data_IF_522220195623
#
_entry.id   IF_522220195623
#
_cell.length_a   1.000
_cell.length_b   1.000
_cell.length_c   1.000
_cell.angle_alpha   90.00
_cell.angle_beta   90.00
_cell.angle_gamma   90.00
#
_symmetry.space_group_name_H-M   'P 1'
#
loop_
_entity.id
_entity.type
_entity.pdbx_description
1 polymer ?
#
# COMPACT_ATOMS: atom_id res chain seq x y z
N UNK A 1 -18.07 -35.04 3.25
CA UNK A 1 -19.06 -33.98 2.78
C UNK A 1 -19.04 -33.58 4.41
N UNK A 2 -18.97 -32.16 4.65
CA UNK A 2 -18.81 -31.36 5.68
C UNK A 2 -19.69 -30.20 5.94
N UNK A 3 -20.54 -30.45 6.86
CA UNK A 3 -21.82 -29.53 7.38
C UNK A 3 -21.56 -27.96 7.77
N UNK A 4 -21.68 -26.90 7.64
CA UNK A 4 -20.94 -25.88 8.10
C UNK A 4 -21.61 -25.74 9.61
N UNK A 5 -22.85 -26.08 9.91
CA UNK A 5 -23.85 -26.56 11.35
C UNK A 5 -24.38 -27.63 11.64
N UNK A 6 -23.00 -28.61 12.17
CA UNK A 6 -23.92 -29.80 12.54
C UNK A 6 -24.96 -29.86 13.55
N UNK A 7 -25.40 -28.82 14.22
CA UNK A 7 -26.28 -28.96 15.36
C UNK A 7 -27.67 -28.90 14.34
N UNK A 8 -27.72 -28.49 13.28
CA UNK A 8 -29.15 -28.34 11.89
C UNK A 8 -29.44 -29.78 11.95
N UNK A 9 -28.45 -30.96 11.82
CA UNK A 9 -29.18 -32.18 11.94
C UNK A 9 -29.40 -32.77 12.97
N UNK A 10 -29.39 -31.93 14.13
CA UNK A 10 -30.79 -32.77 14.90
C UNK A 10 -31.99 -32.25 14.54
N UNK A 11 -32.53 -31.74 13.74
CA UNK A 11 -33.66 -31.12 13.24
C UNK A 11 -34.43 -31.97 12.12
N UNK A 12 -33.52 -33.43 11.81
CA UNK A 12 -34.02 -34.27 11.02
C UNK A 12 -34.76 -35.76 12.20
N UNK A 13 -34.47 -35.37 13.78
CA UNK A 13 -35.82 -35.58 14.21
C UNK A 13 -37.14 -35.31 14.24
N UNK A 14 -37.42 -33.75 13.84
CA UNK A 14 -38.61 -33.68 13.86
C UNK A 14 -39.34 -34.69 12.04
N UNK A 15 -38.60 -35.72 12.00
CA UNK A 15 -39.21 -36.45 10.58
C UNK A 15 -39.75 -37.53 11.79
N UNK A 16 -39.41 -37.70 12.62
CA UNK A 16 -40.05 -38.47 13.42
C UNK A 16 -41.78 -38.23 14.19
N UNK A 17 -42.38 -36.94 14.20
CA UNK A 17 -43.33 -36.34 14.26
C UNK A 17 -44.51 -36.79 13.26
N UNK A 18 -43.94 -36.86 11.99
CA UNK A 18 -45.20 -37.23 11.14
C UNK A 18 -46.04 -38.69 11.46
N UNK A 19 -44.58 -39.53 11.49
CA UNK A 19 -44.64 -41.01 12.02
C UNK A 19 -45.56 -41.20 13.13
N UNK A 20 -45.46 -40.61 14.10
CA UNK A 20 -45.60 -40.72 15.43
C UNK A 20 -47.48 -40.12 15.49
N UNK A 21 -47.65 -39.26 14.40
CA UNK A 21 -48.76 -38.53 14.48
C UNK A 21 -49.88 -39.58 13.65
N UNK A 22 -49.51 -40.30 12.69
CA UNK A 22 -49.80 -41.45 11.93
C UNK A 22 -50.10 -42.50 12.97
N UNK A 23 -48.88 -42.94 14.07
CA UNK A 23 -49.75 -44.13 14.86
C UNK A 23 -50.44 -43.71 15.94
N UNK A 24 -50.68 -42.79 16.25
CA UNK A 24 -51.91 -41.93 17.52
C UNK A 24 -52.49 -41.97 16.10
N UNK A 25 -53.32 -42.77 15.76
CA UNK A 25 -55.22 -42.85 15.33
C UNK A 25 -55.93 -43.11 16.63
N UNK A 26 -56.53 -41.95 16.85
CA UNK A 26 -58.06 -41.50 17.63
C UNK A 26 -58.78 -42.02 17.78
N UNK A 27 -59.50 -43.52 17.96
CA UNK A 27 -60.42 -44.07 17.65
C UNK A 27 -61.36 -43.07 17.54
N UNK A 28 -62.32 -42.62 16.18
CA UNK A 28 -63.29 -42.33 16.37
C UNK A 28 -64.78 -42.19 17.34
N UNK A 29 -64.63 -41.79 18.56
CA UNK A 29 -65.77 -41.85 19.70
C UNK A 29 -66.80 -40.89 19.06
N UNK A 30 -67.92 -41.98 18.10
CA UNK A 30 -69.12 -41.22 17.65
C UNK A 30 -70.28 -42.57 17.68
N UNK A 31 -70.13 -42.88 19.44
CA UNK A 31 -71.32 -43.60 19.65
C UNK A 31 -72.55 -42.89 19.56
N UNK A 32 -73.45 -43.52 18.88
CA UNK A 32 -74.60 -42.79 18.50
C UNK A 32 -75.76 -43.86 18.93
N UNK A 33 -76.75 -43.62 19.74
CA UNK A 33 -77.63 -44.37 20.44
C UNK A 33 -78.83 -44.42 19.07
N UNK A 34 -78.26 -45.86 18.79
CA UNK A 34 -79.58 -47.08 18.18
C UNK A 34 -80.53 -47.72 18.85
N UNK A 35 -81.72 -47.88 18.18
CA UNK A 35 -82.76 -48.80 18.99
C UNK A 35 -82.28 -50.21 18.74
N UNK A 36 -82.88 -50.52 19.86
CA UNK A 36 -82.82 -52.19 19.95
C UNK A 36 -82.42 -53.29 19.03
N UNK A 37 -81.15 -53.87 19.53
CA UNK A 37 -80.52 -55.06 19.01
C UNK A 37 -81.09 -56.20 18.95
N UNK A 38 -82.09 -56.41 19.92
CA UNK A 38 -82.57 -58.01 20.10
C UNK A 38 -82.58 -58.90 18.93
N UNK A 39 -83.03 -59.04 18.04
CA UNK A 39 -83.12 -59.61 17.08
C UNK A 39 -81.94 -60.04 16.26
N UNK A 40 -80.89 -59.40 16.53
CA UNK A 40 -79.80 -59.15 15.38
C UNK A 40 -78.50 -60.31 16.28
N UNK A 41 -77.94 -61.23 15.54
CA UNK A 41 -77.35 -61.99 15.66
C UNK A 41 -75.79 -61.67 16.41
N UNK A 42 -75.01 -61.83 17.30
CA UNK A 42 -73.70 -61.15 17.63
C UNK A 42 -72.66 -61.22 16.60
N UNK A 43 -72.61 -60.31 15.57
CA UNK A 43 -71.46 -60.69 15.00
C UNK A 43 -69.99 -60.48 15.99
N UNK A 44 -69.37 -61.65 15.20
CA UNK A 44 -67.75 -61.27 16.43
C UNK A 44 -66.91 -60.65 16.71
N UNK A 45 -66.52 -59.59 17.33
CA UNK A 45 -65.38 -58.61 17.27
C UNK A 45 -64.71 -58.56 16.16
N UNK A 46 -64.83 -58.31 15.51
CA UNK A 46 -63.47 -58.48 14.35
C UNK A 46 -62.30 -57.46 14.87
N UNK A 47 -61.46 -58.11 15.07
CA UNK A 47 -60.08 -57.60 15.22
C UNK A 47 -59.69 -56.50 14.41
N UNK A 48 -59.76 -55.61 14.46
CA UNK A 48 -58.95 -54.69 13.18
C UNK A 48 -57.35 -54.92 13.25
N UNK A 49 -57.24 -55.47 12.65
CA UNK A 49 -56.30 -55.67 12.73
C UNK A 49 -55.17 -54.80 12.06
N UNK A 50 -54.19 -54.01 13.03
CA UNK A 50 -53.05 -53.23 13.01
C UNK A 50 -53.28 -52.48 11.77
N UNK A 51 -53.50 -51.24 12.33
CA UNK A 51 -53.35 -49.87 11.67
C UNK A 51 -52.30 -50.05 10.84
N UNK A 52 -53.42 -49.98 9.31
CA UNK A 52 -52.62 -49.86 7.46
C UNK A 52 -51.84 -48.66 7.79
N UNK A 53 -51.08 -48.54 7.09
CA UNK A 53 -50.36 -47.28 6.88
C UNK A 53 -51.17 -46.82 5.51
N UNK A 54 -52.45 -45.98 5.52
CA UNK A 54 -53.15 -45.56 4.35
C UNK A 54 -52.83 -44.25 3.99
N UNK A 55 -52.26 -44.10 2.68
CA UNK A 55 -51.37 -42.81 2.26
C UNK A 55 -49.83 -42.75 2.15
N UNK A 56 -49.03 -44.28 2.33
CA UNK A 56 -48.05 -43.90 2.61
C UNK A 56 -47.11 -42.85 1.25
N UNK A 57 -47.67 -42.18 0.55
CA UNK A 57 -47.37 -41.16 -0.25
C UNK A 57 -47.45 -40.09 0.08
N UNK A 58 -48.47 -39.42 0.88
CA UNK A 58 -48.52 -38.70 1.44
C UNK A 58 -47.72 -38.23 2.62
N UNK A 59 -47.59 -39.23 3.14
CA UNK A 59 -46.49 -39.44 4.58
C UNK A 59 -44.83 -39.61 3.97
N UNK A 60 -44.25 -40.00 2.82
CA UNK A 60 -43.66 -39.86 2.41
C UNK A 60 -43.07 -38.49 1.87
N UNK A 61 -44.22 -37.57 1.26
CA UNK A 61 -43.96 -36.47 1.11
C UNK A 61 -43.79 -35.23 2.18
N UNK A 62 -44.68 -35.59 2.86
CA UNK A 62 -44.22 -34.69 4.45
C UNK A 62 -43.28 -34.66 4.77
N UNK A 63 -42.60 -36.12 4.92
CA UNK A 63 -41.27 -36.44 5.97
C UNK A 63 -40.02 -35.44 4.91
N UNK A 64 -40.55 -35.87 3.18
CA UNK A 64 -39.15 -34.73 2.47
C UNK A 64 -39.10 -33.71 2.41
N UNK A 65 -40.52 -33.25 2.66
CA UNK A 65 -40.45 -31.54 2.64
C UNK A 65 -39.83 -31.36 3.82
N UNK A 66 -40.03 -31.78 5.04
CA UNK A 66 -39.16 -31.47 6.53
C UNK A 66 -37.68 -32.06 6.20
N UNK A 67 -37.07 -33.20 5.73
CA UNK A 67 -36.01 -33.58 5.47
C UNK A 67 -35.14 -31.81 4.09
N UNK A 68 -36.01 -32.16 3.32
CA UNK A 68 -35.37 -30.92 2.44
C UNK A 68 -35.51 -29.82 3.33
N UNK A 69 -36.01 -29.26 3.82
CA UNK A 69 -36.40 -27.75 4.85
C UNK A 69 -35.07 -28.14 5.89
N UNK A 70 -34.53 -29.32 6.29
CA UNK A 70 -33.65 -29.40 7.40
C UNK A 70 -32.02 -28.93 6.24
N UNK A 71 -31.73 -29.86 5.32
CA UNK A 71 -31.06 -29.97 4.45
C UNK A 71 -30.66 -28.38 4.24
N UNK A 72 -31.92 -27.98 3.90
CA UNK A 72 -31.43 -26.23 3.48
C UNK A 72 -30.69 -25.32 4.21
N UNK A 73 -31.20 -25.88 5.65
CA UNK A 73 -30.77 -24.90 6.48
C UNK A 73 -29.36 -25.37 7.06
N UNK A 74 -29.20 -27.38 6.98
CA UNK A 74 -27.98 -27.27 7.46
C UNK A 74 -26.50 -26.96 6.06
N UNK A 75 -27.37 -26.15 5.19
CA UNK A 75 -26.30 -25.96 3.91
C UNK A 75 -25.33 -27.37 3.84
N UNK A 76 -25.65 -28.43 3.14
CA UNK A 76 -24.77 -29.36 2.67
C UNK A 76 -23.79 -28.54 1.47
N UNK A 77 -22.62 -28.47 1.43
CA UNK A 77 -22.12 -28.19 0.51
C UNK A 77 -21.40 -29.82 0.14
N UNK A 78 -21.43 -30.17 -1.10
CA UNK A 78 -20.52 -30.67 -1.49
C UNK A 78 -19.51 -30.77 -2.07
N UNK A 79 -17.73 -31.09 -1.48
CA UNK A 79 -16.69 -30.93 -1.70
C UNK A 79 -16.69 -31.65 -3.08
N UNK A 80 -16.89 -31.15 -4.44
CA UNK A 80 -16.73 -31.86 -5.52
C UNK A 80 -15.32 -31.88 -5.83
N UNK A 81 -14.75 -33.25 -4.89
CA UNK A 81 -13.26 -33.24 -6.33
C UNK A 81 -14.16 -33.90 -7.44
N UNK A 82 -14.10 -32.59 -8.16
CA UNK A 82 -14.18 -33.02 -9.76
C UNK A 82 -13.15 -33.76 -10.21
N UNK A 83 -12.73 -34.78 -11.21
CA UNK A 83 -12.04 -35.05 -11.23
C UNK A 83 -12.35 -34.41 -12.68
N UNK A 84 -12.21 -33.20 -13.14
CA UNK A 84 -11.57 -32.50 -14.13
C UNK A 84 -10.50 -32.94 -14.85
N UNK A 85 -10.03 -33.60 -15.82
CA UNK A 85 -9.25 -33.66 -16.80
C UNK A 85 -8.42 -32.49 -16.56
N UNK A 86 -6.61 -32.40 -16.15
CA UNK A 86 -6.25 -31.34 -16.31
C UNK A 86 -6.56 -30.28 -17.51
N UNK A 87 -6.72 -30.76 -18.07
CA UNK A 87 -7.04 -29.78 -20.07
C UNK A 87 -8.01 -29.62 -19.91
N UNK A 88 -9.10 -29.59 -18.89
CA UNK A 88 -10.60 -28.26 -19.23
C UNK A 88 -10.90 -27.51 -17.83
N UNK A 89 -9.94 -27.57 -16.85
CA UNK A 89 -9.54 -26.69 -15.97
C UNK A 89 -9.04 -25.52 -16.77
N UNK A 90 -9.61 -24.31 -16.60
CA UNK A 90 -9.44 -22.98 -17.37
C UNK A 90 -8.45 -22.31 -16.00
N UNK A 91 -7.45 -22.68 -16.83
CA UNK A 91 -5.97 -22.17 -16.16
C UNK A 91 -6.46 -20.47 -15.23
N UNK A 92 -5.42 -20.16 -14.48
CA UNK A 92 -5.66 -19.06 -13.85
C UNK A 92 -4.48 -17.62 -14.36
N UNK A 93 -4.98 -16.43 -14.40
CA UNK A 93 -3.59 -15.29 -14.60
C UNK A 93 -3.81 -14.73 -13.27
N UNK A 94 -2.69 -15.05 -13.05
CA UNK A 94 -2.51 -14.75 -11.57
C UNK A 94 -1.09 -13.44 -11.74
N UNK A 95 -1.68 -12.63 -11.15
CA UNK A 95 -0.30 -10.93 -10.93
C UNK A 95 -0.07 -10.95 -9.44
N UNK A 96 1.71 -11.79 -9.22
CA UNK A 96 2.45 -11.37 -7.92
C UNK A 96 2.28 -9.88 -7.93
N UNK A 97 1.79 -8.98 -7.01
CA UNK A 97 1.75 -7.87 -6.87
C UNK A 97 2.43 -7.35 -5.70
N UNK A 98 4.08 -7.24 -6.24
CA UNK A 98 4.85 -7.08 -4.74
C UNK A 98 4.89 -5.99 -4.33
N UNK A 99 4.51 -5.26 -2.89
CA UNK A 99 5.35 -4.18 -2.37
C UNK A 99 6.79 -3.94 -2.45
N UNK A 100 7.51 -3.23 -2.89
CA UNK A 100 8.86 -2.84 -3.20
C UNK A 100 9.17 -1.61 -2.38
N UNK A 101 8.23 -0.72 -1.76
CA UNK A 101 8.25 0.72 -0.93
C UNK A 101 9.54 0.78 0.14
N UNK A 102 9.91 1.77 0.85
CA UNK A 102 10.68 1.93 1.90
C UNK A 102 10.86 0.77 3.63
N UNK A 103 9.39 0.91 3.27
CA UNK A 103 8.87 0.44 4.91
C UNK A 103 8.48 -1.21 4.34
N UNK A 104 8.82 -1.62 3.67
CA UNK A 104 9.79 -3.44 3.06
C UNK A 104 11.08 -3.56 3.85
N UNK A 105 11.83 -2.84 4.32
CA UNK A 105 13.21 -2.74 4.64
C UNK A 105 13.31 -2.82 6.08
N UNK A 106 12.04 -2.80 6.64
CA UNK A 106 11.96 -3.13 8.06
C UNK A 106 11.73 -4.61 8.57
N UNK A 107 12.63 -4.76 9.59
CA UNK A 107 12.39 -6.10 10.36
C UNK A 107 12.91 -7.08 9.35
N UNK A 108 12.17 -7.76 8.98
CA UNK A 108 11.56 -9.54 8.20
C UNK A 108 10.91 -9.33 7.42
N UNK A 109 9.95 -8.33 7.38
CA UNK A 109 9.50 -7.86 6.29
C UNK A 109 9.68 -8.29 5.45
N UNK A 110 10.49 -7.89 4.34
CA UNK A 110 10.58 -8.04 2.84
C UNK A 110 11.35 -10.11 2.79
N UNK A 111 11.13 -10.72 3.61
CA UNK A 111 11.68 -12.15 3.80
C UNK A 111 10.02 -12.72 3.86
N UNK A 112 9.34 -12.10 4.63
CA UNK A 112 7.92 -12.83 4.66
C UNK A 112 7.20 -12.51 3.38
N UNK A 113 7.68 -11.30 3.04
CA UNK A 113 6.87 -10.56 1.58
C UNK A 113 7.02 -12.02 0.17
N UNK A 114 8.93 -12.04 0.25
CA UNK A 114 9.41 -13.33 -0.61
C UNK A 114 8.73 -14.66 -0.56
N UNK A 115 8.62 -15.02 1.08
CA UNK A 115 8.06 -16.50 1.53
C UNK A 115 6.59 -16.12 1.04
N UNK A 116 5.56 -15.06 0.93
CA UNK A 116 4.50 -15.21 0.38
C UNK A 116 4.32 -15.18 -1.54
N UNK A 117 5.18 -14.57 -1.67
CA UNK A 117 5.46 -14.94 -3.22
C UNK A 117 5.59 -16.47 -3.70
N UNK A 118 6.51 -16.84 -2.97
CA UNK A 118 7.59 -18.10 -2.92
C UNK A 118 5.74 -19.60 -3.19
N UNK A 119 5.13 -18.94 -2.15
CA UNK A 119 3.84 -19.77 -1.69
C UNK A 119 2.78 -19.61 -2.48
N UNK A 120 2.85 -18.73 -3.31
CA UNK A 120 1.83 -18.74 -4.43
C UNK A 120 2.33 -19.02 -5.58
N UNK A 121 3.52 -18.74 -5.77
CA UNK A 121 3.82 -19.87 -6.91
C UNK A 121 3.77 -20.61 -7.03
N UNK A 122 4.22 -21.80 -5.64
CA UNK A 122 3.85 -23.37 -5.61
C UNK A 122 2.73 -23.62 -5.71
N UNK A 123 1.51 -23.09 -5.44
CA UNK A 123 0.36 -22.86 -5.87
C UNK A 123 -0.75 -22.76 -6.65
N UNK A 124 0.72 -22.51 -8.17
CA UNK A 124 0.08 -22.55 -9.49
C UNK A 124 -0.56 -23.82 -10.37
N UNK A 125 -1.43 -24.05 -10.65
CA UNK A 125 -1.71 -24.73 -11.92
C UNK A 125 -1.23 -25.08 -12.81
N UNK A 126 -0.65 -26.17 -13.84
CA UNK A 126 -0.22 -26.35 -14.75
C UNK A 126 -0.41 -25.59 -16.24
N UNK A 127 -1.66 -25.23 -16.27
CA UNK A 127 -2.19 -24.23 -16.64
C UNK A 127 -2.56 -22.89 -16.42
N UNK A 128 -1.89 -22.82 -15.45
CA UNK A 128 -1.80 -21.54 -14.72
C UNK A 128 -0.66 -20.24 -15.79
N UNK A 129 -1.04 -18.79 -15.59
CA UNK A 129 -0.04 -18.16 -16.26
C UNK A 129 -0.11 -17.26 -14.85
N UNK A 130 1.17 -16.69 -14.91
CA UNK A 130 2.16 -15.86 -14.00
C UNK A 130 2.51 -14.83 -14.26
N UNK A 131 2.31 -13.28 -13.71
CA UNK A 131 2.76 -12.56 -13.88
C UNK A 131 3.41 -11.88 -12.54
N UNK A 132 4.76 -10.91 -12.32
CA UNK A 132 5.38 -10.34 -11.45
C UNK A 132 5.31 -8.92 -11.62
N UNK A 133 4.53 -8.04 -10.90
CA UNK A 133 4.53 -6.91 -10.60
C UNK A 133 5.31 -6.02 -9.35
N UNK A 134 6.22 -5.50 -9.39
CA UNK A 134 6.69 -4.72 -8.40
C UNK A 134 5.85 -2.79 -8.19
N UNK A 135 5.77 -2.72 -7.06
CA UNK A 135 5.80 -1.41 -6.59
C UNK A 135 5.94 -0.83 -5.74
N UNK A 136 6.38 0.62 -6.27
CA UNK A 136 6.55 1.53 -4.92
C UNK A 136 5.54 2.74 -5.16
N UNK A 137 6.07 3.62 -5.91
CA UNK A 137 5.62 5.27 -6.42
C UNK A 137 4.87 4.88 -8.07
N UNK A 138 5.65 4.06 -8.55
CA UNK A 138 5.08 3.57 -9.75
C UNK A 138 5.10 1.79 -9.54
N UNK A 139 4.06 1.06 -10.42
CA UNK A 139 4.12 -0.14 -10.60
C UNK A 139 5.26 -0.91 -11.80
N UNK A 140 5.72 -1.85 -11.66
CA UNK A 140 6.52 -2.46 -12.98
C UNK A 140 7.04 -3.26 -13.25
N UNK A 141 6.28 -3.42 -14.23
CA UNK A 141 6.30 -5.54 -14.58
C UNK A 141 7.65 -6.35 -14.63
N UNK A 142 7.63 -6.76 -14.19
CA UNK A 142 9.28 -7.76 -14.18
C UNK A 142 9.02 -8.65 -14.96
N UNK A 143 7.83 -9.39 -14.90
CA UNK A 143 7.52 -10.84 -15.56
C UNK A 143 6.20 -10.37 -16.42
N UNK A 144 5.97 -10.59 -17.37
CA UNK A 144 4.51 -10.28 -18.24
C UNK A 144 4.06 -11.44 -18.61
N UNK A 145 2.34 -11.14 -18.55
CA UNK A 145 1.86 -12.30 -18.63
C UNK A 145 2.43 -12.55 -20.25
N UNK A 146 1.63 -14.23 -20.83
CA UNK A 146 1.97 -14.78 -21.55
C UNK A 146 1.08 -14.04 -22.79
N UNK A 147 1.54 -13.69 -24.31
CA UNK A 147 0.98 -13.03 -25.60
C UNK A 147 0.61 -13.72 -26.38
N UNK A 148 -0.97 -13.78 -26.37
CA UNK A 148 -1.03 -14.64 -27.43
C UNK A 148 -0.34 -14.78 -28.90
N UNK A 149 -0.27 -16.12 -29.56
CA UNK A 149 1.06 -15.79 -30.62
C UNK A 149 2.51 -16.15 -30.35
N UNK A 150 2.64 -15.78 -29.09
CA UNK A 150 3.98 -16.27 -28.55
C UNK A 150 4.38 -17.27 -28.70
N UNK A 151 5.67 -17.89 -28.70
CA UNK A 151 5.85 -19.36 -28.01
C UNK A 151 5.76 -19.57 -26.64
N UNK A 152 5.06 -20.26 -25.80
CA UNK A 152 4.68 -20.32 -24.56
C UNK A 152 6.33 -20.22 -23.66
N UNK A 153 6.21 -19.49 -22.73
CA UNK A 153 7.63 -19.25 -22.19
C UNK A 153 7.87 -20.71 -20.95
N UNK A 154 8.50 -21.25 -21.66
CA UNK A 154 9.04 -22.69 -20.60
C UNK A 154 9.23 -22.30 -19.43
N UNK A 155 8.58 -22.90 -18.46
CA UNK A 155 9.13 -22.75 -16.86
C UNK A 155 8.73 -21.22 -16.37
N UNK A 156 8.18 -20.40 -16.52
CA UNK A 156 7.44 -19.02 -16.19
C UNK A 156 7.82 -18.95 -14.62
N UNK A 157 6.91 -19.68 -13.77
CA UNK A 157 7.71 -19.61 -12.62
C UNK A 157 8.41 -19.75 -12.09
N UNK A 158 9.30 -20.56 -13.12
CA UNK A 158 11.10 -20.36 -12.35
C UNK A 158 11.54 -19.36 -12.67
N UNK A 159 11.27 -18.09 -13.61
CA UNK A 159 11.74 -17.10 -13.96
C UNK A 159 11.25 -16.15 -13.02
N UNK A 160 9.71 -15.82 -12.75
CA UNK A 160 9.87 -15.61 -11.59
C UNK A 160 10.77 -15.49 -10.18
N UNK A 161 10.36 -16.92 -9.67
CA UNK A 161 11.61 -17.07 -8.61
C UNK A 161 13.11 -16.87 -9.13
N UNK A 162 13.54 -16.92 -9.98
CA UNK A 162 14.63 -16.10 -10.72
C UNK A 162 14.93 -14.47 -9.92
N UNK A 163 13.79 -13.70 -10.68
CA UNK A 163 13.33 -12.33 -10.78
C UNK A 163 13.66 -12.23 -9.13
N UNK A 164 12.54 -12.78 -8.47
CA UNK A 164 12.31 -12.25 -6.93
C UNK A 164 13.79 -12.74 -6.06
N UNK A 165 14.68 -13.19 -6.75
CA UNK A 165 16.35 -13.29 -6.13
C UNK A 165 16.81 -12.41 -6.21
N UNK A 166 16.29 -11.41 -7.55
CA UNK A 166 17.57 -9.95 -7.49
C UNK A 166 16.71 -9.00 -7.28
N UNK A 167 15.21 -8.78 -6.72
CA UNK A 167 14.45 -7.56 -6.23
C UNK A 167 14.87 -7.41 -4.56
N UNK A 168 14.71 -6.19 -4.57
CA UNK A 168 15.13 -5.87 -3.13
C UNK A 168 14.12 -4.64 -2.83
N UNK A 169 13.84 -3.97 -1.59
CA UNK A 169 13.18 -2.81 -1.42
C UNK A 169 13.73 -1.79 -1.75
N UNK A 170 13.26 -0.98 -2.43
CA UNK A 170 13.44 0.78 -2.87
C UNK A 170 13.20 1.62 -1.45
N UNK A 171 13.83 3.12 -1.98
CA UNK A 171 14.02 3.73 -0.99
C UNK A 171 12.62 4.92 -1.35
N UNK A 172 11.84 4.72 -2.16
CA UNK A 172 11.01 4.98 -2.42
C UNK A 172 9.29 5.20 -1.52
N UNK A 173 8.66 6.21 -1.45
CA UNK A 173 7.25 6.21 -0.98
C UNK A 173 6.22 5.23 -1.66
N UNK A 174 4.92 4.58 -1.44
CA UNK A 174 4.18 3.20 -1.33
C UNK A 174 2.71 4.20 -2.02
N UNK A 175 2.63 3.97 -3.81
CA UNK A 175 1.36 4.49 -4.20
C UNK A 175 0.06 2.96 -4.35
N UNK A 176 -0.27 2.45 -3.31
CA UNK A 176 -0.48 1.29 -3.23
C UNK A 176 -2.06 1.12 -4.69
N UNK A 177 -2.54 2.64 -4.81
CA UNK A 177 -3.72 2.65 -5.38
C UNK A 177 -3.77 2.35 -6.99
N UNK A 178 -2.53 3.59 -7.61
CA UNK A 178 -2.38 3.83 -8.62
C UNK A 178 -1.86 2.04 -9.17
N UNK A 179 -0.48 1.70 -8.37
CA UNK A 179 -0.57 0.06 -8.98
C UNK A 179 -1.40 -0.84 -8.77
N UNK A 180 -2.69 -0.76 -7.69
CA UNK A 180 -3.84 -1.49 -7.92
C UNK A 180 -4.62 -1.29 -9.57
N UNK A 181 -4.82 -0.47 -9.23
CA UNK A 181 -5.67 0.35 -10.78
C UNK A 181 -4.81 0.27 -11.82
N UNK A 182 -3.89 0.18 -12.07
CA UNK A 182 -2.75 -0.14 -13.62
C UNK A 182 -2.99 -1.39 -13.57
N UNK A 183 -2.72 -2.72 -12.52
CA UNK A 183 -2.61 -3.95 -12.90
C UNK A 183 -4.10 -4.35 -13.44
N UNK A 184 -5.23 -3.75 -12.51
CA UNK A 184 -6.62 -4.44 -12.68
C UNK A 184 -7.09 -4.11 -13.86
N UNK A 185 -6.69 -3.26 -14.67
CA UNK A 185 -6.90 -2.21 -15.59
C UNK A 185 -6.49 -3.31 -16.76
N UNK A 186 -5.42 -3.50 -17.05
CA UNK A 186 -4.23 -4.66 -17.39
C UNK A 186 -4.95 -5.29 -17.55
N UNK A 187 -5.22 -6.52 -16.40
CA UNK A 187 -5.93 -7.72 -16.18
C UNK A 187 -7.19 -7.87 -16.72
N UNK A 188 -8.03 -7.02 -16.58
CA UNK A 188 -9.50 -6.77 -17.20
C UNK A 188 -9.51 -6.77 -18.80
N UNK A 189 -8.68 -5.47 -19.09
CA UNK A 189 -8.73 -5.46 -20.95
C UNK A 189 -8.04 -6.94 -21.43
N UNK A 190 -6.80 -7.26 -20.93
CA UNK A 190 -6.52 -8.88 -21.30
C UNK A 190 -7.87 -9.85 -21.21
N UNK A 191 -8.54 -10.01 -20.22
CA UNK A 191 -9.46 -10.85 -20.30
C UNK A 191 -10.64 -10.62 -21.88
N UNK A 192 -11.00 -9.35 -21.91
CA UNK A 192 -11.98 -8.59 -23.15
C UNK A 192 -10.82 -9.32 -24.49
N UNK A 193 -9.99 -9.13 -24.82
CA UNK A 193 -9.30 -9.00 -25.52
C UNK A 193 -8.79 -10.85 -26.20
N UNK A 194 -8.58 -11.38 -25.32
CA UNK A 194 -7.78 -12.91 -25.70
C UNK A 194 -8.75 -13.89 -25.82
N UNK A 195 -10.24 -13.97 -25.67
CA UNK A 195 -11.13 -15.11 -25.93
C UNK A 195 -10.81 -15.69 -24.60
N UNK A 196 -9.89 -15.43 -23.40
CA UNK A 196 -9.52 -16.32 -22.76
C UNK A 196 -10.43 -16.58 -21.58
N UNK A 197 -10.25 -18.09 -21.77
CA UNK A 197 -10.93 -18.92 -20.49
C UNK A 197 -10.24 -18.40 -19.16
N UNK A 198 -9.28 -18.23 -19.09
CA UNK A 198 -8.41 -17.93 -18.16
C UNK A 198 -9.20 -16.66 -16.74
N UNK A 199 -9.07 -17.10 -15.62
CA UNK A 199 -9.82 -16.51 -14.25
C UNK A 199 -8.40 -15.68 -13.89
N UNK A 200 -8.84 -14.25 -14.11
CA UNK A 200 -7.97 -13.24 -13.37
C UNK A 200 -7.77 -13.27 -12.06
N UNK A 201 -6.79 -12.91 -11.07
CA UNK A 201 -6.55 -13.02 -10.02
C UNK A 201 -5.41 -11.91 -10.00
N UNK A 202 -5.65 -11.14 -9.08
CA UNK A 202 -4.55 -10.01 -8.49
C UNK A 202 -3.77 -10.85 -6.72
N UNK A 203 -2.74 -11.14 -6.91
CA UNK A 203 -2.26 -11.54 -5.23
C UNK A 203 -1.19 -9.96 -4.87
N UNK A 204 -1.99 -10.00 -4.08
CA UNK A 204 -1.23 -8.26 -3.59
C UNK A 204 -0.59 -8.84 -2.14
N UNK A 205 1.03 -8.27 -2.17
CA UNK A 205 1.69 -8.83 -1.40
C UNK A 205 2.54 -7.28 -0.46
N UNK A 206 2.01 -6.97 0.85
CA UNK A 206 2.63 -5.41 1.16
C UNK A 206 2.24 -5.62 2.44
N UNK A 207 3.18 -4.58 3.37
CA UNK A 207 2.55 -4.47 4.74
C UNK A 207 1.29 -3.20 5.17
N UNK A 208 1.02 -3.02 4.18
CA UNK A 208 -0.59 -1.72 4.27
C UNK A 208 -0.31 -0.86 5.60
N UNK A 209 1.01 -0.44 5.36
CA UNK A 209 1.46 0.82 5.86
C UNK A 209 0.38 1.56 5.94
N UNK A 210 0.24 2.85 6.78
CA UNK A 210 -1.01 3.72 6.70
C UNK A 210 -0.83 5.16 5.83
N UNK A 211 0.59 4.89 5.41
CA UNK A 211 0.85 6.20 4.44
C UNK A 211 0.68 5.43 3.16
N UNK A 212 0.56 4.54 2.89
CA UNK A 212 0.26 3.96 1.81
C UNK A 212 -1.26 4.32 1.16
N UNK A 213 -0.58 5.19 -0.30
CA UNK A 213 -1.89 6.56 -0.64
C UNK A 213 -2.51 5.34 -1.76
N UNK A 214 -3.91 5.25 -1.36
CA UNK A 214 -5.05 4.39 -1.53
C UNK A 214 -6.25 5.15 -2.16
N UNK A 215 -5.82 6.13 -2.30
CA UNK A 215 -7.34 7.72 -2.44
C UNK A 215 -7.75 7.21 -4.10
N UNK A 216 -6.99 6.73 -5.24
CA UNK A 216 -7.08 6.59 -6.51
C UNK A 216 -8.58 5.13 -6.34
N UNK A 217 -8.33 4.13 -5.28
CA UNK A 217 -8.87 2.87 -5.58
C UNK A 217 -10.41 3.75 -4.88
N UNK A 218 -10.68 4.41 -4.16
CA UNK A 218 -12.00 5.21 -3.75
C UNK A 218 -12.66 5.84 -5.63
N UNK A 219 -12.24 6.26 -6.47
CA UNK A 219 -12.46 6.42 -7.28
C UNK A 219 -12.52 5.89 -8.57
N UNK A 220 -11.85 4.18 -8.58
CA UNK A 220 -11.60 3.38 -9.66
C UNK A 220 -13.03 2.85 -9.51
N UNK A 221 -13.83 2.20 -10.62
CA UNK A 221 -14.77 1.14 -10.23
C UNK A 221 -14.16 -0.47 -10.88
N UNK A 222 -14.26 -0.83 -9.74
CA UNK A 222 -13.35 -1.79 -9.45
C UNK A 222 -14.07 -3.32 -10.77
N UNK A 223 -13.50 -3.71 -11.77
CA UNK A 223 -13.69 -5.17 -12.50
C UNK A 223 -14.26 -6.30 -11.73
N UNK A 224 -15.36 -6.71 -11.81
CA UNK A 224 -16.50 -7.67 -11.26
C UNK A 224 -15.51 -9.02 -11.35
N UNK A 225 -14.52 -9.43 -12.22
CA UNK A 225 -14.04 -10.65 -12.66
C UNK A 225 -12.62 -10.75 -12.26
N UNK A 226 -11.76 -9.71 -11.56
CA UNK A 226 -10.41 -9.38 -11.01
C UNK A 226 -10.64 -9.02 -9.26
N UNK A 227 -10.94 -10.66 -8.94
CA UNK A 227 -10.24 -11.00 -7.37
C UNK A 227 -8.94 -10.15 -7.26
N UNK A 228 -8.94 -9.45 -5.72
CA UNK A 228 -7.65 -9.75 -5.47
C UNK A 228 -7.75 -10.52 -3.79
N UNK A 229 -6.42 -10.70 -3.58
CA UNK A 229 -6.25 -11.60 -2.77
C UNK A 229 -4.98 -10.86 -1.94
N UNK A 230 -5.13 -10.59 -0.80
CA UNK A 230 -4.45 -9.78 -0.30
C UNK A 230 -3.40 -10.48 0.96
N UNK A 231 -2.10 -10.42 0.92
CA UNK A 231 -1.32 -11.10 2.09
C UNK A 231 -0.32 -10.10 2.97
N UNK A 232 -0.98 -9.49 3.90
CA UNK A 232 -0.66 -8.53 4.27
C UNK A 232 0.90 -8.88 5.13
N UNK A 233 2.20 -8.75 5.03
CA UNK A 233 2.62 -9.01 5.85
C UNK A 233 2.77 -7.91 7.12
N UNK A 234 3.04 -8.28 8.16
CA UNK A 234 3.46 -7.92 9.52
C UNK A 234 5.01 -7.43 9.91
N UNK A 235 5.79 -6.63 10.80
CA UNK A 235 6.67 -6.49 11.01
C UNK A 235 6.71 -7.54 12.95
N UNK A 236 7.64 -7.99 13.16
CA UNK A 236 7.81 -8.75 14.28
C UNK A 236 8.09 -6.28 15.33
N UNK A 237 6.95 -6.94 16.35
CA UNK A 237 7.11 -6.12 17.46
C UNK A 237 8.43 -5.01 17.59
N UNK A 238 8.02 -3.95 17.01
CA UNK A 238 9.76 -3.13 17.04
C UNK A 238 9.22 -1.67 17.58
N UNK A 239 10.12 -0.83 17.45
CA UNK A 239 9.17 0.78 17.36
C UNK A 239 9.43 0.79 15.94
N UNK A 240 8.54 2.08 15.56
CA UNK A 240 8.74 2.79 14.09
C UNK A 240 8.35 4.37 14.17
N UNK A 241 8.96 5.32 14.03
CA UNK A 241 9.10 6.68 13.82
C UNK A 241 9.71 7.03 13.03
N UNK A 242 9.46 8.36 13.21
CA UNK A 242 9.78 9.67 11.72
C UNK A 242 10.09 10.97 12.06
N UNK A 243 10.74 11.48 11.61
CA UNK A 243 11.33 12.90 12.43
C UNK A 243 11.47 13.66 10.48
N UNK A 244 10.30 14.89 10.82
CA UNK A 244 10.03 15.47 9.72
C UNK A 244 10.54 17.17 10.33
N UNK A 245 10.90 17.83 9.02
CA UNK A 245 11.39 19.07 9.88
C UNK A 245 10.02 20.08 8.98
N UNK A 246 9.66 20.96 9.63
CA UNK A 246 8.66 22.13 9.16
C UNK A 246 8.99 23.46 8.83
N UNK A 247 9.01 23.64 7.41
CA UNK A 247 9.60 24.79 6.93
C UNK A 247 8.16 25.54 6.95
N UNK A 248 9.01 26.89 7.55
CA UNK A 248 7.88 28.04 7.85
C UNK A 248 8.21 28.99 5.99
N UNK A 249 8.00 28.69 5.14
CA UNK A 249 8.24 29.37 4.39
C UNK A 249 8.87 31.01 3.93
N UNK A 250 7.92 31.70 5.08
CA UNK A 250 7.56 33.22 4.63
C UNK A 250 8.53 33.89 6.10
N UNK A 251 8.75 33.45 6.90
CA UNK A 251 9.38 34.04 8.10
C UNK A 251 10.73 33.85 8.65
N UNK A 252 11.77 32.98 7.87
CA UNK A 252 13.07 32.17 8.70
C UNK A 252 13.91 33.54 8.57
N UNK A 253 13.37 34.11 10.44
CA UNK A 253 14.67 35.13 11.17
C UNK A 253 15.97 34.05 11.44
N UNK A 254 17.38 34.99 11.62
CA UNK A 254 18.08 34.20 12.22
C UNK A 254 18.08 33.54 13.80
N UNK A 255 17.16 33.80 14.11
CA UNK A 255 16.98 33.21 15.51
C UNK A 255 15.89 31.92 15.56
N UNK A 256 15.40 31.55 14.08
CA UNK A 256 13.99 30.57 14.20
C UNK A 256 14.54 29.32 14.41
N UNK A 257 14.22 28.34 15.88
CA UNK A 257 14.36 27.42 15.91
C UNK A 257 13.76 26.29 15.29
N UNK A 258 14.52 25.16 14.44
CA UNK A 258 13.65 24.80 13.38
C UNK A 258 12.51 23.58 14.03
N UNK A 259 11.32 23.77 13.78
CA UNK A 259 10.49 23.07 13.96
C UNK A 259 10.29 21.88 13.48
N UNK A 260 10.86 20.35 14.33
CA UNK A 260 10.71 18.87 14.03
C UNK A 260 9.41 18.45 14.45
N UNK A 261 8.65 17.70 13.62
CA UNK A 261 7.69 16.85 14.11
C UNK A 261 8.00 15.41 14.18
N UNK A 262 7.81 14.85 15.26
CA UNK A 262 8.43 13.27 15.44
C UNK A 262 7.01 12.37 15.47
N UNK A 263 6.79 11.53 14.68
CA UNK A 263 5.78 10.46 14.52
C UNK A 263 5.92 9.26 14.78
N UNK A 264 4.97 8.90 15.66
CA UNK A 264 5.50 7.70 16.28
C UNK A 264 3.89 7.06 15.81
N UNK A 265 4.61 5.94 14.57
CA UNK A 265 3.58 4.71 14.58
C UNK A 265 2.78 4.17 15.83
N UNK A 266 1.34 3.67 14.97
CA UNK A 266 0.38 2.70 16.52
C UNK A 266 0.65 2.04 16.74
N UNK A 267 1.63 1.54 16.10
CA UNK A 267 2.10 -0.14 16.51
C UNK A 267 3.77 -0.27 17.21
N UNK A 268 3.97 0.86 16.87
CA UNK A 268 5.43 1.04 17.94
C UNK A 268 5.26 0.88 19.52
N UNK A 269 6.75 0.14 19.54
CA UNK A 269 6.51 -0.19 21.10
C UNK A 269 7.53 0.87 22.00
N UNK A 270 8.10 1.41 21.23
CA UNK A 270 8.84 2.88 21.83
C UNK A 270 8.04 3.80 21.88
N UNK A 271 8.18 4.73 23.36
CA UNK A 271 7.34 6.09 23.39
C UNK A 271 8.47 7.16 23.46
N UNK A 272 9.41 6.65 24.05
CA UNK A 272 10.51 7.96 24.31
C UNK A 272 11.70 7.61 22.66
N UNK A 273 11.60 9.07 22.01
CA UNK A 273 12.81 9.60 20.97
C UNK A 273 13.63 10.71 21.50
N UNK A 274 15.08 10.47 20.62
CA UNK A 274 15.74 11.64 20.76
C UNK A 274 15.59 12.53 19.49
N UNK A 275 15.90 13.31 18.86
CA UNK A 275 16.28 14.33 17.83
C UNK A 275 17.43 15.22 17.73
N UNK A 276 18.36 15.20 17.32
CA UNK A 276 19.31 15.89 17.05
C UNK A 276 19.93 16.57 15.62
N UNK A 277 20.59 17.59 15.52
CA UNK A 277 21.30 17.96 13.96
C UNK A 277 22.65 17.26 14.02
N UNK A 278 22.80 16.73 13.06
CA UNK A 278 24.41 15.89 12.31
C UNK A 278 24.70 16.72 10.83
N UNK A 279 26.06 16.76 11.25
CA UNK A 279 27.32 16.94 9.89
C UNK A 279 27.26 16.13 9.81
N UNK A 280 27.47 16.05 7.90
CA UNK A 280 28.38 15.01 7.11
C UNK A 280 29.56 14.32 7.48
N UNK A 281 30.09 15.09 8.45
CA UNK A 281 31.64 14.73 9.48
C UNK A 281 30.97 13.95 10.51
N UNK A 282 30.09 13.85 11.09
CA UNK A 282 29.46 13.66 12.26
C UNK A 282 29.96 14.15 13.63
N UNK A 283 30.83 15.30 12.94
CA UNK A 283 31.80 16.03 14.33
C UNK A 283 30.62 17.08 14.98
N UNK A 284 29.43 17.26 14.47
CA UNK A 284 28.14 18.31 15.62
C UNK A 284 27.69 17.15 16.48
N UNK A 285 27.73 15.74 16.37
CA UNK A 285 27.12 14.99 16.89
C UNK A 285 27.09 14.92 18.62
N UNK A 286 27.76 15.62 19.43
CA UNK A 286 28.34 15.96 20.49
C UNK A 286 26.87 16.63 21.28
N UNK A 287 26.44 15.11 22.04
CA UNK A 287 25.56 15.74 23.45
C UNK A 287 24.12 16.52 23.43
N UNK A 288 23.89 17.18 22.55
CA UNK A 288 22.31 17.88 22.73
C UNK A 288 21.31 17.30 22.20
N UNK A 289 21.06 16.01 22.23
CA UNK A 289 20.10 15.15 21.84
C UNK A 289 18.80 15.58 22.47
N UNK A 290 17.81 16.25 21.68
CA UNK A 290 17.26 16.51 22.62
C UNK A 290 14.84 15.44 22.82
N UNK A 291 15.14 15.09 24.21
CA UNK A 291 14.31 13.71 24.36
C UNK A 291 13.01 14.70 23.80
N UNK A 292 11.92 13.39 23.17
CA UNK A 292 10.65 13.33 22.68
C UNK A 292 9.96 12.31 23.34
N UNK A 293 8.94 12.15 23.89
CA UNK A 293 8.03 11.51 24.49
C UNK A 293 6.72 11.83 23.51
N UNK A 294 6.53 10.44 22.74
CA UNK A 294 5.74 10.34 22.04
C UNK A 294 4.77 9.29 22.10
N UNK A 295 3.78 9.03 22.69
CA UNK A 295 2.89 7.80 22.74
C UNK A 295 2.90 7.26 21.28
N UNK A 296 2.86 5.69 20.88
CA UNK A 296 2.55 4.81 20.03
C UNK A 296 0.98 6.26 19.16
N UNK A 297 1.06 6.00 17.66
CA UNK A 297 -0.05 6.68 17.00
C UNK A 297 -0.56 8.27 17.45
N UNK A 298 0.56 9.06 18.10
CA UNK A 298 0.36 10.36 18.46
C UNK A 298 1.42 10.53 17.29
N UNK A 299 1.79 12.19 17.17
CA UNK A 299 2.54 12.84 16.93
C UNK A 299 3.08 14.17 17.99
N UNK A 300 4.46 14.68 18.14
CA UNK A 300 5.07 16.02 19.06
C UNK A 300 5.55 16.65 17.81
N UNK A 301 5.20 17.75 18.03
CA UNK A 301 6.38 19.21 17.47
C UNK A 301 7.54 19.75 18.43
N UNK A 302 8.03 19.60 18.04
CA UNK A 302 9.67 19.68 19.22
C UNK A 302 10.18 21.27 18.20
N UNK A 303 11.14 22.21 19.02
CA UNK A 303 11.86 22.94 19.10
C UNK A 303 13.44 22.55 18.74
N UNK A 304 13.83 22.84 17.82
CA UNK A 304 15.74 22.10 17.47
C UNK A 304 15.88 22.86 17.05
N UNK A 305 16.82 24.07 18.28
CA UNK A 305 18.15 24.77 17.68
C UNK A 305 19.38 24.19 16.82
N UNK A 306 18.88 24.88 16.10
CA UNK A 306 20.41 24.49 14.81
C UNK A 306 22.09 24.96 14.83
N UNK A 307 22.41 24.10 15.57
CA UNK A 307 24.29 24.41 16.20
C UNK A 307 25.32 25.64 14.86
N UNK A 308 24.95 25.39 13.88
CA UNK A 308 25.59 26.25 12.66
C UNK A 308 24.76 25.93 11.56
N UNK A 309 24.54 26.83 11.12
CA UNK A 309 23.29 26.95 9.68
C UNK A 309 23.85 26.45 8.75
N UNK A 310 25.12 26.43 8.36
CA UNK A 310 26.13 26.39 7.33
C UNK A 310 26.78 24.27 7.39
N UNK A 311 26.64 24.44 8.69
CA UNK A 311 27.57 22.75 8.77
C UNK A 311 26.21 21.30 8.87
N UNK A 312 25.41 21.81 9.71
CA UNK A 312 24.37 20.70 10.02
C UNK A 312 23.30 20.75 9.18
N UNK A 313 23.62 19.77 7.82
CA UNK A 313 22.64 18.88 7.01
C UNK A 313 21.74 18.13 7.34
N UNK A 314 21.62 17.64 8.18
CA UNK A 314 20.44 16.33 8.67
C UNK A 314 20.22 16.88 9.72
N UNK A 315 18.78 16.27 9.98
CA UNK A 315 18.38 15.90 11.56
C UNK A 315 18.59 14.49 11.71
N UNK A 316 18.70 13.75 12.80
CA UNK A 316 18.72 12.61 12.86
C UNK A 316 17.52 12.17 14.03
N UNK A 317 16.61 10.93 14.04
CA UNK A 317 16.26 10.45 15.39
C UNK A 317 16.52 9.23 15.63
N UNK A 318 16.46 9.14 16.82
CA UNK A 318 17.59 8.17 17.44
C UNK A 318 15.94 7.41 18.73
N UNK A 319 16.60 6.00 18.83
CA UNK A 319 15.35 5.44 19.94
C UNK A 319 14.80 4.70 18.92
N UNK A 320 14.28 4.82 17.22
CA UNK A 320 13.55 3.88 16.52
C UNK A 320 14.79 2.33 16.47
N UNK A 321 13.82 1.16 16.17
CA UNK A 321 14.54 0.26 16.01
C UNK A 321 15.14 0.06 14.35
N UNK A 322 13.93 0.51 13.52
CA UNK A 322 14.10 0.41 12.08
C UNK A 322 14.67 2.07 11.93
N UNK A 323 15.98 1.64 11.76
CA UNK A 323 16.48 2.68 11.40
C UNK A 323 17.00 3.38 9.90
N UNK A 324 15.99 2.75 8.69
CA UNK A 324 15.73 3.19 7.52
C UNK A 324 15.60 4.40 7.08
N UNK A 325 14.63 5.27 7.80
CA UNK A 325 14.17 6.61 7.76
C UNK A 325 14.55 7.56 8.53
N UNK A 326 15.11 7.06 9.82
CA UNK A 326 15.84 8.13 10.87
C UNK A 326 16.84 9.25 10.43
N UNK A 327 16.97 9.33 8.83
CA UNK A 327 17.79 10.86 8.89
C UNK A 327 17.01 11.63 8.12
N UNK A 328 16.74 12.48 8.27
CA UNK A 328 16.01 13.99 7.48
C UNK A 328 17.20 14.92 6.78
N UNK A 329 17.41 15.27 5.50
CA UNK A 329 18.17 15.77 5.11
C UNK A 329 17.53 17.32 4.40
N UNK A 330 18.51 18.37 5.08
CA UNK A 330 18.05 19.72 5.00
C UNK A 330 19.20 20.41 3.82
N UNK A 331 18.73 21.44 2.98
CA UNK A 331 19.91 21.72 2.17
C UNK A 331 19.74 22.89 2.92
N UNK A 332 21.46 23.56 3.37
CA UNK A 332 21.36 24.72 4.11
C UNK A 332 21.82 25.62 2.93
N UNK A 333 20.58 26.39 3.67
CA UNK A 333 20.71 28.03 3.15
C UNK A 333 21.78 28.48 1.67
N UNK A 334 21.83 28.76 0.96
CA UNK A 334 23.32 29.36 0.47
C UNK A 334 22.82 30.98 0.38
N UNK A 335 24.17 31.57 0.63
CA UNK A 335 24.00 32.85 0.93
C UNK A 335 24.77 33.12 -0.51
N UNK A 336 23.63 33.96 -1.21
CA UNK A 336 24.27 34.08 -2.73
C UNK A 336 24.63 35.65 -2.41
N UNK A 337 26.12 36.09 -2.84
CA UNK A 337 26.81 36.95 -3.00
C UNK A 337 26.12 37.95 -4.28
N UNK A 338 25.87 39.37 -4.52
CA UNK A 338 25.39 39.85 -5.56
C UNK A 338 26.15 41.26 -5.38
N UNK A 339 27.42 40.84 -6.28
CA UNK A 339 28.02 42.27 -6.66
C UNK A 339 27.26 43.26 -7.19
N UNK A 340 27.14 44.28 -7.09
CA UNK A 340 26.15 45.40 -7.71
C UNK A 340 27.12 46.43 -7.98
N UNK A 341 27.26 46.68 -9.39
CA UNK A 341 28.25 48.33 -9.33
C UNK A 341 27.83 49.59 -9.55
N UNK A 342 27.68 50.30 -8.74
CA UNK A 342 27.05 51.75 -9.00
C UNK A 342 27.83 52.43 -9.73
N UNK A 343 27.61 53.60 -10.17
CA UNK A 343 28.63 54.20 -11.03
C UNK A 343 27.62 55.41 -10.85
N UNK A 344 28.78 56.54 -10.48
CA UNK A 344 28.24 57.94 -10.07
C UNK A 344 28.85 58.63 -8.90
N UNK A 345 28.98 60.00 -8.55
CA UNK A 345 29.63 60.47 -7.40
C UNK A 345 29.04 61.38 -5.95
N UNK A 346 27.77 60.57 -6.34
CA UNK A 346 27.36 60.39 -5.12
C UNK A 346 26.98 60.41 -3.88
N UNK A 347 27.04 60.68 -3.02
CA UNK A 347 27.26 60.18 -1.30
C UNK A 347 26.25 59.14 -0.93
N UNK A 348 26.74 57.97 0.04
CA UNK A 348 25.62 56.70 0.33
C UNK A 348 24.69 57.33 1.49
N UNK A 349 25.03 58.82 2.22
CA UNK A 349 24.23 59.73 3.23
C UNK A 349 23.67 60.65 2.73
N UNK A 350 23.24 61.09 1.32
CA UNK A 350 22.42 61.90 0.80
C UNK A 350 21.04 61.99 0.25
N UNK A 351 20.11 62.35 1.07
CA UNK A 351 18.67 61.77 0.95
C UNK A 351 18.32 62.37 -0.26
N UNK A 352 18.72 63.07 -1.23
CA UNK A 352 18.96 63.55 -2.41
C UNK A 352 18.99 63.27 -3.41
N UNK A 353 20.24 62.27 -3.13
CA UNK A 353 21.03 61.09 -4.18
C UNK A 353 20.35 59.44 -4.47
N UNK A 354 20.49 59.94 -5.79
CA UNK A 354 19.91 57.89 -5.58
C UNK A 354 20.50 56.75 -5.46
N UNK A 355 21.79 57.16 -4.69
CA UNK A 355 22.94 56.31 -3.77
C UNK A 355 22.51 56.02 -2.78
N UNK A 356 21.70 56.91 -2.43
CA UNK A 356 20.78 56.82 -0.53
C UNK A 356 19.58 55.41 -0.67
N UNK A 357 19.08 55.79 -1.57
CA UNK A 357 17.44 54.83 -2.15
C UNK A 357 18.31 53.79 -2.82
N UNK A 358 19.52 53.58 -3.29
CA UNK A 358 20.09 52.26 -3.82
C UNK A 358 20.57 51.28 -2.85
N UNK A 359 21.35 52.24 -1.41
CA UNK A 359 22.13 50.57 -0.11
C UNK A 359 20.68 50.74 0.16
N UNK A 360 19.64 51.55 0.44
CA UNK A 360 18.81 50.72 1.16
C UNK A 360 17.43 49.91 0.42
N UNK A 361 17.77 49.99 -1.00
CA UNK A 361 16.65 49.31 -1.76
C UNK A 361 17.73 47.69 -1.87
N UNK A 362 18.89 47.89 -1.78
CA UNK A 362 19.62 46.87 -1.82
C UNK A 362 20.42 46.63 -0.71
N UNK A 363 20.07 46.58 0.45
CA UNK A 363 20.25 45.88 1.95
C UNK A 363 20.72 44.27 1.76
N UNK A 364 21.76 43.91 2.92
CA UNK A 364 21.74 42.32 2.93
C UNK A 364 20.39 41.97 3.17
N UNK A 365 20.66 40.92 3.38
CA UNK A 365 19.46 40.12 3.84
C UNK A 365 19.94 38.64 4.24
N UNK A 366 18.84 37.73 4.98
CA UNK A 366 19.27 36.76 5.57
C UNK A 366 19.60 35.28 4.26
N UNK A 367 19.42 35.37 3.11
CA UNK A 367 19.94 35.01 2.06
C UNK A 367 20.53 35.71 1.06
N UNK A 368 20.95 36.91 1.44
CA UNK A 368 21.85 37.60 0.12
C UNK A 368 22.86 38.57 0.92
N UNK A 369 23.82 38.70 0.41
CA UNK A 369 24.47 39.75 0.74
C UNK A 369 25.08 40.31 -0.36
N UNK A 370 25.23 41.82 -0.40
CA UNK A 370 25.18 42.89 -1.40
C UNK A 370 26.71 43.22 -1.37
N UNK A 371 27.48 43.00 -2.16
CA UNK A 371 28.92 43.79 -2.54
C UNK A 371 29.11 44.70 -3.45
N UNK A 372 28.91 45.88 -2.66
CA UNK A 372 28.61 46.97 -3.66
C UNK A 372 30.32 47.39 -3.88
N UNK A 373 30.24 47.75 -5.55
CA UNK A 373 31.69 48.46 -5.48
C UNK A 373 30.95 49.76 -6.45
N UNK A 374 31.74 51.33 -5.87
CA UNK A 374 31.70 52.26 -6.27
C UNK A 374 32.35 52.85 -7.41
N UNK A 375 32.56 53.05 -8.83
CA UNK A 375 33.32 53.54 -9.86
C UNK A 375 32.30 54.76 -9.81
N UNK A 376 33.64 55.66 -9.95
CA UNK A 376 33.30 57.46 -10.25
C UNK A 376 33.19 57.41 -11.92
N UNK A 377 32.63 58.84 -11.80
CA UNK A 377 32.30 59.06 -13.61
C UNK A 377 33.49 59.04 -14.44
N UNK A 378 34.53 59.05 -13.53
CA UNK A 378 36.07 59.06 -14.14
C UNK A 378 36.81 57.61 -14.36
N UNK A 379 36.57 56.88 -13.29
CA UNK A 379 36.77 55.51 -13.18
C UNK A 379 36.27 54.73 -14.33
N UNK A 380 34.98 54.95 -14.48
CA UNK A 380 34.29 54.33 -15.43
C UNK A 380 34.49 54.79 -16.72
N UNK A 381 34.79 55.96 -17.26
CA UNK A 381 35.61 56.26 -18.28
C UNK A 381 36.31 55.74 -18.78
N UNK A 382 37.33 55.73 -18.15
CA UNK A 382 39.19 55.11 -18.23
C UNK A 382 39.30 53.37 -18.35
N UNK A 383 37.95 52.71 -17.60
CA UNK A 383 37.71 51.45 -17.90
C UNK A 383 36.70 50.80 -19.12
N UNK A 384 36.46 51.91 -20.38
CA UNK A 384 36.13 51.52 -21.40
C UNK A 384 37.47 51.37 -22.25
N UNK A 385 38.34 52.50 -22.18
CA UNK A 385 39.24 52.53 -22.95
C UNK A 385 40.64 51.68 -22.82
N UNK A 386 40.27 51.12 -21.58
CA UNK A 386 41.62 50.04 -21.30
C UNK A 386 41.12 48.51 -21.94
N UNK A 387 39.33 48.19 -22.45
CA UNK A 387 39.32 46.78 -22.76
C UNK A 387 39.24 46.93 -23.73
N UNK A 388 40.25 47.47 -24.82
CA UNK A 388 40.46 47.59 -26.64
C UNK A 388 41.79 46.47 -26.62
N UNK A 389 42.48 47.02 -25.92
CA UNK A 389 43.71 46.10 -26.03
C UNK A 389 44.17 44.89 -25.49
N UNK A 390 43.64 44.63 -24.20
CA UNK A 390 43.64 43.14 -23.82
C UNK A 390 42.62 42.04 -24.59
N UNK A 391 41.59 41.96 -25.42
CA UNK A 391 40.81 41.61 -26.07
C UNK A 391 41.88 41.01 -27.75
N UNK A 392 42.50 41.99 -27.72
CA UNK A 392 43.28 41.44 -29.24
C UNK A 392 44.97 40.71 -28.88
N UNK A 393 44.94 40.28 -27.24
CA UNK A 393 46.40 39.41 -27.52
C UNK A 393 45.65 37.80 -26.34
N UNK A 394 44.23 37.93 -26.70
CA UNK A 394 43.61 36.91 -25.96
C UNK A 394 43.20 36.24 -27.20
N UNK A 395 42.81 36.72 -28.13
CA UNK A 395 41.98 35.65 -29.01
C UNK A 395 43.30 35.26 -30.30
N UNK A 396 44.82 35.39 -30.16
CA UNK A 396 45.72 34.80 -30.76
C UNK A 396 45.70 33.60 -29.98
N UNK A 397 46.18 33.24 -28.76
CA UNK A 397 46.39 31.87 -28.17
C UNK A 397 45.28 30.97 -27.54
N UNK A 398 43.97 31.02 -27.91
CA UNK A 398 42.96 30.15 -28.26
C UNK A 398 42.77 29.89 -29.88
N UNK A 399 43.13 30.19 -30.50
CA UNK A 399 43.41 29.62 -31.90
C UNK A 399 43.88 28.40 -32.40
N UNK A 400 45.46 28.35 -31.22
CA UNK A 400 46.13 27.56 -31.65
C UNK A 400 45.89 26.14 -31.16
N UNK A 401 45.21 25.82 -29.82
CA UNK A 401 45.48 24.76 -29.65
C UNK A 401 43.95 23.64 -29.64
N UNK A 402 43.17 24.33 -30.86
CA UNK A 402 42.27 23.73 -31.40
C UNK A 402 42.29 22.78 -32.43
N UNK A 403 43.50 22.50 -33.12
CA UNK A 403 43.84 21.63 -33.87
C UNK A 403 44.57 20.35 -33.12
N UNK A 404 44.21 19.07 -32.29
CA UNK A 404 45.07 18.22 -31.76
C UNK A 404 44.18 17.51 -31.08
N UNK A 405 43.05 16.85 -31.28
CA UNK A 405 42.53 15.66 -30.21
C UNK A 405 41.28 14.81 -31.42
N UNK A 406 41.83 13.97 -31.89
CA UNK A 406 40.84 12.94 -33.05
C UNK A 406 40.71 11.33 -31.84
#
# INVERSE_FOLDING_TARGET
>A
MSVLVPLYLAGLGALSLPVLFHLIRRTPRGHQPFSTLLFLSPSPPRLTRRSRLDHWLLLLLRAAALALLALAFARPFFRASAVLSLEQLAGRRVAIVLDTSASMRRSDLWQQALAHAERTIKELGPNDDVALVTFDEHAQTIVDFERPGEPPTRDKPNLVRQQLKSLGPSWRSTDLGSALVSVATELDSAVEEAESIAEPQIVLITDLQSGSRVEDLQAYEWPSQVPVVVHAVRASKSSNASALLLTDTEHATEDDDSRVRVINAADSTAEQFFVRWQSADGRLAADESLPVHVPAGQSRVVRLKRPNELTADRIELIGDDDVFDNLHFVVPPRIETLPVVYIGNDSPTDPEGPRYYMEIAWADDALRQVELHTLTDEEAADSDEGGDEERASSESEAASDSSGAK
#
